data_IF_654487055598
#
_entry.id   IF_654487055598
#
_cell.length_a   1.000
_cell.length_b   1.000
_cell.length_c   1.000
_cell.angle_alpha   90.00
_cell.angle_beta   90.00
_cell.angle_gamma   90.00
#
_symmetry.space_group_name_H-M   'P 1'
#
loop_
_entity.id
_entity.type
_entity.pdbx_description
1 polymer ?
#
# COMPACT_ATOMS: atom_id res chain seq x y z
N UNK A 1 -1.98 2.02 -5.04
CA UNK A 1 -2.04 3.39 -5.41
C UNK A 1 -3.18 3.87 -5.18
N UNK A 2 -4.62 3.62 -5.33
CA UNK A 2 -5.74 4.56 -4.92
C UNK A 2 -6.10 4.06 -3.61
N UNK A 3 -5.68 2.79 -2.84
CA UNK A 3 -6.60 3.42 -1.88
C UNK A 3 -5.39 3.97 -0.74
N UNK A 4 -3.95 3.91 -1.19
CA UNK A 4 -3.54 5.13 -0.34
C UNK A 4 -3.55 6.35 -0.24
N UNK A 5 -4.14 6.94 -1.36
CA UNK A 5 -4.32 8.25 -1.72
C UNK A 5 -6.67 8.22 -1.07
N UNK A 6 -6.68 7.46 -0.22
CA UNK A 6 -7.94 7.38 0.32
C UNK A 6 -8.91 7.13 -0.39
N UNK A 7 -8.97 6.47 -1.59
CA UNK A 7 -10.46 5.88 -2.34
C UNK A 7 -10.33 4.47 -1.72
N UNK A 8 -11.79 4.68 -2.14
CA UNK A 8 -12.43 3.48 -0.93
C UNK A 8 -13.00 2.28 -1.98
N UNK A 9 -12.79 2.83 -3.34
CA UNK A 9 -13.60 1.63 -4.23
C UNK A 9 -12.36 1.88 -5.28
N UNK A 10 -12.71 0.64 -6.68
CA UNK A 10 -12.59 0.85 -7.64
C UNK A 10 -12.83 0.35 -9.06
N UNK A 11 -13.09 1.10 -9.99
CA UNK A 11 -13.98 0.96 -10.94
C UNK A 11 -13.23 -0.05 -12.22
N UNK A 12 -13.60 -0.81 -13.09
CA UNK A 12 -12.86 -1.38 -14.26
C UNK A 12 -13.46 -0.53 -15.61
N UNK A 13 -12.70 -0.27 -16.78
CA UNK A 13 -13.24 -0.05 -17.59
C UNK A 13 -12.56 -0.70 -19.21
N UNK A 14 -12.52 -1.83 -19.07
CA UNK A 14 -13.94 -2.37 -19.97
C UNK A 14 -13.99 -3.81 -19.60
N UNK A 15 -14.82 -4.72 -18.90
CA UNK A 15 -15.31 -5.98 -18.44
C UNK A 15 -14.48 -7.04 -19.95
N UNK A 16 -15.19 -6.57 -21.24
CA UNK A 16 -15.71 -7.23 -22.13
C UNK A 16 -14.98 -6.40 -23.54
N UNK A 17 -14.43 -6.67 -24.40
CA UNK A 17 -14.03 -5.51 -25.22
C UNK A 17 -13.49 -7.12 -26.84
N UNK A 18 -13.92 -6.30 -28.04
CA UNK A 18 -13.72 -6.89 -29.13
C UNK A 18 -12.33 -6.96 -29.44
N UNK A 19 -11.55 -5.37 -29.50
CA UNK A 19 -10.45 -5.13 -30.07
C UNK A 19 -9.34 -4.37 -29.13
N UNK A 20 -9.23 -5.05 -27.69
CA UNK A 20 -8.54 -4.80 -26.59
C UNK A 20 -8.11 -5.39 -25.47
N UNK A 21 -7.22 -5.04 -24.66
CA UNK A 21 -7.35 -6.06 -23.63
C UNK A 21 -8.32 -5.43 -22.84
N UNK A 22 -8.98 -6.94 -22.43
CA UNK A 22 -10.04 -7.02 -21.71
C UNK A 22 -9.99 -8.38 -20.98
N UNK A 23 -10.68 -8.53 -19.56
CA UNK A 23 -10.75 -9.87 -19.17
C UNK A 23 -11.42 -10.99 -19.74
N UNK A 24 -12.16 -10.24 -20.66
CA UNK A 24 -13.12 -11.45 -21.50
C UNK A 24 -12.93 -11.28 -22.63
N UNK A 25 -12.47 -12.46 -23.64
CA UNK A 25 -12.70 -12.15 -25.14
C UNK A 25 -14.00 -12.28 -25.45
N UNK A 26 -14.56 -11.06 -26.26
CA UNK A 26 -16.21 -11.14 -26.16
C UNK A 26 -16.58 -12.32 -27.35
N UNK A 27 -15.47 -12.86 -28.23
CA UNK A 27 -16.00 -13.94 -29.23
C UNK A 27 -16.27 -15.17 -28.93
N UNK A 28 -15.26 -15.27 -28.09
CA UNK A 28 -15.86 -16.39 -27.35
C UNK A 28 -16.01 -17.08 -26.03
N UNK A 29 -16.22 -16.08 -24.93
CA UNK A 29 -16.48 -15.78 -23.83
C UNK A 29 -15.29 -16.21 -22.93
N UNK A 30 -13.78 -16.56 -23.45
CA UNK A 30 -12.51 -17.19 -22.67
C UNK A 30 -12.15 -16.20 -21.85
N UNK A 31 -11.27 -16.38 -20.08
CA UNK A 31 -10.73 -15.17 -19.54
C UNK A 31 -9.92 -15.36 -19.92
N UNK A 32 -9.39 -14.03 -19.87
CA UNK A 32 -7.77 -13.77 -20.26
C UNK A 32 -6.72 -13.58 -19.17
N UNK A 33 -5.50 -14.10 -19.15
CA UNK A 33 -5.04 -13.68 -17.70
C UNK A 33 -5.25 -12.62 -17.15
N UNK A 34 -5.61 -11.78 -17.32
CA UNK A 34 -5.59 -10.07 -16.71
C UNK A 34 -6.78 -10.59 -15.53
N UNK A 35 -7.89 -11.28 -16.29
CA UNK A 35 -9.22 -11.62 -15.35
C UNK A 35 -8.72 -12.41 -13.96
N UNK A 36 -7.52 -12.92 -13.96
CA UNK A 36 -7.11 -13.65 -12.86
C UNK A 36 -6.34 -12.77 -11.96
N UNK A 37 -5.49 -11.78 -12.52
CA UNK A 37 -4.65 -11.10 -11.47
C UNK A 37 -5.49 -10.05 -10.89
N UNK A 38 -6.67 -9.29 -11.73
CA UNK A 38 -7.80 -8.66 -11.21
C UNK A 38 -8.66 -9.07 -10.21
N UNK A 39 -8.78 -10.63 -10.35
CA UNK A 39 -9.53 -11.39 -9.18
C UNK A 39 -8.58 -10.86 -7.98
N UNK A 40 -7.37 -11.58 -8.45
CA UNK A 40 -6.60 -11.24 -6.84
C UNK A 40 -6.86 -10.21 -6.15
N UNK A 41 -6.36 -9.15 -7.22
CA UNK A 41 -6.16 -7.83 -6.80
C UNK A 41 -7.36 -7.25 -5.93
N UNK A 42 -8.71 -7.73 -6.30
CA UNK A 42 -9.88 -7.59 -6.01
C UNK A 42 -10.35 -7.94 -4.13
N UNK A 43 -9.29 -9.27 -3.92
CA UNK A 43 -9.73 -9.84 -3.27
C UNK A 43 -8.37 -9.19 -2.18
N UNK A 44 -7.74 -8.54 -2.13
CA UNK A 44 -6.24 -7.84 -1.34
C UNK A 44 -7.43 -6.24 -1.14
N UNK A 45 -8.26 -5.65 -1.84
CA UNK A 45 -9.11 -5.12 -2.01
C UNK A 45 -10.33 -5.12 -1.32
N UNK A 46 -10.43 -5.62 -0.97
CA UNK A 46 -11.91 -6.39 -0.23
C UNK A 46 -11.27 -6.42 0.95
N UNK A 47 -9.95 -7.57 1.32
CA UNK A 47 -9.57 -7.18 2.57
C UNK A 47 -9.12 -5.69 3.28
N UNK A 48 -8.61 -4.87 2.55
CA UNK A 48 -8.45 -3.87 3.14
C UNK A 48 -8.82 -3.18 3.20
N UNK A 49 -9.79 -3.09 2.18
CA UNK A 49 -11.19 -2.04 1.86
C UNK A 49 -12.27 -2.45 3.50
N UNK A 50 -12.21 -3.42 3.94
CA UNK A 50 -12.98 -3.56 5.54
C UNK A 50 -13.14 -2.68 6.18
N UNK A 51 -11.11 -2.29 6.51
CA UNK A 51 -11.16 -1.04 7.10
C UNK A 51 -10.83 0.67 6.86
N UNK A 52 -10.53 0.51 5.60
CA UNK A 52 -10.03 1.78 4.79
C UNK A 52 -11.41 2.52 4.59
N UNK A 53 -12.45 2.05 4.53
CA UNK A 53 -14.05 2.65 4.09
C UNK A 53 -14.43 3.21 5.34
N UNK A 54 -13.71 3.27 6.94
CA UNK A 54 -13.91 3.72 8.13
C UNK A 54 -13.18 4.46 8.11
N UNK A 55 -12.38 4.95 7.27
CA UNK A 55 -10.79 5.94 7.77
C UNK A 55 -10.87 7.45 6.34
N UNK A 56 -10.38 8.42 7.07
CA UNK A 56 -10.31 9.51 6.87
C UNK A 56 -9.16 9.75 6.28
N UNK A 57 -8.46 9.71 5.14
CA UNK A 57 -7.40 10.31 4.63
C UNK A 57 -6.69 11.51 5.02
N UNK A 58 -5.82 11.52 5.70
CA UNK A 58 -5.19 12.92 6.23
C UNK A 58 -4.21 13.70 5.08
N UNK A 59 -3.49 12.88 4.61
CA UNK A 59 -2.45 13.28 4.21
C UNK A 59 -1.60 12.26 3.22
N UNK A 60 -1.04 12.42 2.14
CA UNK A 60 0.16 11.77 1.47
C UNK A 60 0.74 11.77 0.85
N UNK A 61 1.90 11.18 0.94
CA UNK A 61 3.58 11.70 0.47
C UNK A 61 4.39 10.80 -0.25
N UNK A 62 5.15 11.27 -0.93
CA UNK A 62 5.98 10.85 -1.98
C UNK A 62 7.29 10.20 -1.33
N UNK A 63 7.82 9.23 -1.35
CA UNK A 63 9.43 8.70 -0.83
C UNK A 63 10.24 8.43 -2.49
N UNK A 64 10.64 9.12 -3.10
CA UNK A 64 11.25 8.52 -4.23
C UNK A 64 12.56 7.49 -3.98
N UNK A 65 12.82 6.69 -4.76
CA UNK A 65 14.04 6.07 -5.35
C UNK A 65 15.01 7.13 -5.52
N UNK A 66 15.83 6.09 -5.70
CA UNK A 66 17.72 7.12 -6.13
C UNK A 66 17.07 7.82 -7.03
N UNK A 67 18.09 8.58 -7.63
CA UNK A 67 17.57 9.72 -8.50
C UNK A 67 15.90 9.48 -9.50
N UNK A 68 15.30 9.46 -8.48
CA UNK A 68 13.63 9.21 -8.27
C UNK A 68 13.37 10.75 -8.60
N UNK A 69 12.41 11.31 -9.65
CA UNK A 69 11.67 12.88 -9.47
C UNK A 69 10.83 12.48 -9.07
N UNK A 70 10.07 13.45 -7.93
CA UNK A 70 8.72 13.88 -7.60
C UNK A 70 7.65 14.53 -8.40
N UNK A 71 6.66 13.49 -8.73
CA UNK A 71 5.71 13.67 -9.87
C UNK A 71 4.80 15.40 -9.44
N UNK A 72 4.79 16.11 -9.86
CA UNK A 72 3.50 17.01 -9.76
C UNK A 72 2.18 16.80 -9.38
N UNK A 73 1.57 17.22 -8.86
CA UNK A 73 1.50 17.85 -7.45
C UNK A 73 2.18 17.13 -6.14
N UNK A 74 3.01 16.27 -6.15
CA UNK A 74 2.96 14.98 -5.49
C UNK A 74 4.05 16.15 -4.26
N UNK A 75 4.14 15.79 -3.04
CA UNK A 75 4.76 16.20 -1.59
C UNK A 75 5.89 15.02 -1.16
N UNK A 76 7.23 15.17 -1.29
CA UNK A 76 8.04 14.87 -0.46
C UNK A 76 7.98 14.48 0.87
N UNK A 77 8.01 12.79 1.30
CA UNK A 77 7.84 12.76 2.91
C UNK A 77 9.06 13.57 3.59
N UNK A 78 8.41 13.49 4.93
CA UNK A 78 9.40 13.83 5.36
C UNK A 78 8.80 13.59 6.80
N UNK A 79 9.53 13.39 8.29
CA UNK A 79 8.98 12.87 9.43
C UNK A 79 8.12 13.44 10.23
N UNK A 80 8.29 15.39 9.58
CA UNK A 80 6.74 16.02 10.51
C UNK A 80 5.57 15.81 9.23
N UNK A 81 5.42 15.42 8.57
CA UNK A 81 3.92 14.31 7.63
C UNK A 81 3.02 13.79 8.02
N UNK A 82 1.55 13.86 8.12
CA UNK A 82 0.77 13.92 7.88
C UNK A 82 0.31 13.65 9.25
N UNK A 83 0.61 13.65 10.19
CA UNK A 83 0.49 14.30 12.06
C UNK A 83 1.00 12.97 12.95
N UNK A 84 1.07 11.87 12.14
CA UNK A 84 1.84 10.75 13.05
C UNK A 84 3.32 11.10 13.14
N UNK A 85 3.50 11.71 14.42
CA UNK A 85 4.86 12.02 14.66
C UNK A 85 5.90 10.89 15.66
N UNK A 86 4.56 9.74 15.75
CA UNK A 86 5.52 8.20 15.60
C UNK A 86 6.59 7.83 14.80
N UNK A 87 6.52 8.25 13.57
CA UNK A 87 6.93 7.81 12.13
C UNK A 87 8.16 8.47 12.32
N UNK A 88 9.29 8.18 12.62
CA UNK A 88 10.77 8.66 12.92
C UNK A 88 11.39 9.14 11.28
N UNK A 89 11.36 7.56 10.51
CA UNK A 89 12.04 7.91 9.48
C UNK A 89 11.29 6.68 8.37
N UNK A 90 11.43 6.75 7.14
CA UNK A 90 10.74 5.82 5.96
C UNK A 90 11.68 6.06 5.16
N UNK A 91 12.62 4.65 4.87
CA UNK A 91 13.68 4.72 3.77
C UNK A 91 13.66 3.41 3.26
N UNK A 92 13.92 3.58 1.96
CA UNK A 92 13.84 2.32 1.10
C UNK A 92 14.98 1.36 0.97
N UNK A 93 14.97 0.11 1.42
CA UNK A 93 16.38 -0.56 0.99
C UNK A 93 17.00 -0.73 0.01
N UNK A 94 18.26 -1.34 -0.46
CA UNK A 94 19.03 -1.45 -1.62
C UNK A 94 18.06 -0.50 -2.82
N UNK A 95 17.96 0.70 -2.76
CA UNK A 95 17.57 1.69 -3.41
C UNK A 95 18.79 1.48 -4.86
N UNK A 96 19.35 1.23 -4.74
CA UNK A 96 20.55 1.31 -5.88
C UNK A 96 20.61 0.68 -6.60
N UNK A 97 19.95 -0.32 -6.95
CA UNK A 97 19.82 -1.02 -8.08
C UNK A 97 18.16 -0.87 -8.88
N UNK A 98 17.54 0.08 -8.93
CA UNK A 98 16.30 0.70 -9.67
C UNK A 98 15.90 2.40 -9.68
N UNK A 99 16.07 2.87 -10.72
CA UNK A 99 15.67 4.62 -10.26
C UNK A 99 14.36 4.53 -10.01
N UNK A 100 13.67 3.66 -10.78
CA UNK A 100 11.78 3.35 -10.52
C UNK A 100 11.95 2.41 -8.95
N UNK A 101 12.26 2.88 -8.14
CA UNK A 101 11.66 2.12 -6.53
C UNK A 101 10.78 3.10 -5.51
N UNK A 102 9.89 4.06 -5.85
CA UNK A 102 9.09 5.01 -5.90
C UNK A 102 8.10 3.84 -4.53
N UNK A 103 8.24 4.98 -3.33
CA UNK A 103 6.82 4.42 -2.20
C UNK A 103 5.80 5.78 -1.99
N UNK A 104 4.58 6.04 -2.11
CA UNK A 104 3.55 6.55 -1.95
C UNK A 104 3.66 5.87 -0.20
N UNK A 105 3.23 7.17 0.79
CA UNK A 105 2.94 6.66 1.95
C UNK A 105 1.46 7.86 2.47
N UNK A 106 0.35 6.87 2.67
CA UNK A 106 -0.60 7.63 3.10
C UNK A 106 -1.01 7.69 4.57
N UNK A 107 -1.44 9.04 5.12
CA UNK A 107 -1.84 9.14 6.15
C UNK A 107 -3.59 8.59 6.74
N UNK A 108 -4.05 8.30 7.49
CA UNK A 108 -5.45 8.32 7.62
C UNK A 108 -5.56 8.51 9.43
N UNK A 109 -6.77 8.65 9.29
CA UNK A 109 -7.42 8.81 10.83
C UNK A 109 -8.70 8.09 10.42
N UNK A 110 -9.03 7.53 12.09
CA UNK A 110 -10.79 7.22 12.05
C UNK A 110 -11.38 7.68 13.19
N UNK A 111 -12.23 7.58 13.21
CA UNK A 111 -13.34 9.09 13.84
C UNK A 111 -13.16 8.64 15.59
N UNK A 112 -11.99 7.25 16.00
CA UNK A 112 -11.77 7.87 17.55
C UNK A 112 -10.33 8.83 17.66
N UNK A 113 -9.88 9.31 16.48
CA UNK A 113 -8.82 9.88 16.28
C UNK A 113 -7.26 9.19 16.36
N UNK A 114 -7.89 7.78 16.16
CA UNK A 114 -6.53 6.52 15.91
C UNK A 114 -5.65 7.24 14.63
N UNK A 115 -4.70 6.78 14.69
CA UNK A 115 -3.56 7.28 13.21
C UNK A 115 -3.17 5.79 12.59
N UNK A 116 -3.37 5.56 11.07
CA UNK A 116 -2.68 5.19 10.42
C UNK A 116 -1.98 4.95 9.26
N UNK A 117 -1.21 4.10 8.87
CA UNK A 117 -0.57 4.67 7.72
C UNK A 117 -0.34 3.42 6.75
N UNK A 118 -0.56 3.88 5.43
CA UNK A 118 -0.39 3.30 4.38
C UNK A 118 0.94 3.47 3.48
N UNK A 119 1.77 2.54 3.31
CA UNK A 119 2.54 2.28 2.45
C UNK A 119 2.70 1.16 1.04
N UNK A 120 2.60 1.82 0.05
CA UNK A 120 2.75 1.16 -1.09
C UNK A 120 4.05 1.54 -2.03
N UNK A 121 4.22 -0.16 -2.50
CA UNK A 121 5.38 0.29 -3.36
C UNK A 121 4.89 0.18 -4.74
N UNK A 122 5.63 1.79 -5.29
CA UNK A 122 5.09 2.19 -7.02
C UNK A 122 5.91 1.22 -7.95
N UNK A 123 6.83 0.67 -7.45
CA UNK A 123 7.80 -0.10 -8.52
C UNK A 123 7.38 -1.04 -9.20
N UNK A 124 6.78 -1.15 -10.30
CA UNK A 124 5.58 -2.33 -11.34
C UNK A 124 6.43 -2.01 -12.73
N UNK A 125 6.55 -3.37 -13.76
CA UNK A 125 6.87 -3.54 -15.22
C UNK A 125 5.82 -4.22 -15.29
N UNK A 126 5.78 -3.88 -16.85
CA UNK A 126 4.88 -4.80 -18.07
C UNK A 126 4.95 -5.57 -18.36
N UNK A 127 6.68 -6.14 -18.22
CA UNK A 127 6.61 -7.49 -18.58
C UNK A 127 7.56 -8.47 -17.05
N UNK A 128 7.03 -7.49 -15.94
CA UNK A 128 7.37 -8.23 -14.67
C UNK A 128 6.52 -8.75 -13.68
N UNK A 129 5.86 -9.79 -13.28
CA UNK A 129 5.38 -10.37 -11.85
C UNK A 129 5.71 -9.34 -10.53
N UNK A 130 4.38 -9.05 -9.87
CA UNK A 130 4.40 -8.06 -8.60
C UNK A 130 5.83 -8.88 -7.86
N UNK A 131 6.05 -10.01 -7.89
CA UNK A 131 7.38 -11.04 -6.99
C UNK A 131 8.52 -10.65 -7.90
N UNK A 132 8.95 -10.36 -8.42
CA UNK A 132 9.79 -9.59 -9.53
C UNK A 132 10.32 -8.65 -9.34
N UNK A 133 9.12 -7.43 -8.70
CA UNK A 133 9.47 -5.93 -7.79
C UNK A 133 9.12 -5.77 -6.24
N UNK A 134 9.65 -7.06 -5.68
CA UNK A 134 9.50 -6.71 -4.15
C UNK A 134 10.82 -5.42 -3.54
N UNK A 135 10.00 -4.56 -2.67
CA UNK A 135 10.96 -3.75 -2.34
C UNK A 135 10.76 -4.02 -1.02
N UNK A 136 11.87 -3.26 -0.07
CA UNK A 136 11.73 -3.34 1.40
C UNK A 136 11.92 -1.89 1.68
N UNK A 137 11.26 -1.80 2.51
CA UNK A 137 10.87 -0.59 3.48
C UNK A 137 11.43 -0.77 5.01
N UNK A 138 12.13 -0.05 4.89
CA UNK A 138 12.73 0.34 6.55
C UNK A 138 11.93 1.82 7.51
N UNK A 139 11.39 0.85 8.24
CA UNK A 139 10.56 2.30 9.28
C UNK A 139 10.95 2.28 10.44
N UNK A 140 11.82 3.35 10.71
CA UNK A 140 12.06 3.89 12.06
C UNK A 140 11.05 4.38 12.87
N UNK A 141 10.35 4.00 13.98
CA UNK A 141 9.48 4.53 15.04
C UNK A 141 9.56 4.82 16.15
N UNK A 142 8.74 5.62 17.33
CA UNK A 142 9.40 5.84 18.53
C UNK A 142 9.95 4.94 19.03
N UNK A 143 11.16 5.19 19.89
CA UNK A 143 11.47 4.17 20.98
C UNK A 143 10.39 3.38 22.07
N UNK A 144 9.30 3.71 22.05
CA UNK A 144 7.75 3.60 22.83
C UNK A 144 6.97 2.91 22.07
N UNK A 145 7.56 2.50 20.81
CA UNK A 145 6.55 1.83 19.97
C UNK A 145 7.40 0.40 19.82
N UNK A 146 6.76 -0.95 20.31
CA UNK A 146 7.39 -2.80 20.77
C UNK A 146 6.77 -2.86 19.37
N UNK A 147 5.18 -2.72 18.81
CA UNK A 147 4.77 -3.32 18.26
C UNK A 147 3.89 -2.59 16.80
N UNK A 148 3.54 -3.39 16.12
CA UNK A 148 3.09 -2.49 14.55
C UNK A 148 2.09 -3.25 14.28
N UNK A 149 1.02 -2.99 14.15
CA UNK A 149 -0.35 -3.73 13.73
C UNK A 149 -0.16 -3.24 12.28
N UNK A 150 0.00 -4.39 11.34
CA UNK A 150 -0.59 -4.27 9.64
C UNK A 150 -2.04 -5.65 10.00
N UNK A 151 -2.50 -4.77 8.88
CA UNK A 151 -4.04 -5.46 8.69
C UNK A 151 -3.35 -5.94 6.67
N UNK A 152 -3.34 -7.21 7.31
CA UNK A 152 -3.26 -8.84 5.80
C UNK A 152 -4.12 -8.50 4.71
N UNK A 153 -3.20 -7.90 3.63
CA UNK A 153 -3.76 -8.06 2.12
C UNK A 153 -4.25 -9.00 1.47
N UNK A 154 -3.97 -10.66 2.33
CA UNK A 154 -4.07 -11.72 1.65
C UNK A 154 -4.87 -12.32 2.66
N UNK A 155 -5.57 -12.04 3.81
CA UNK A 155 -6.34 -12.87 4.94
C UNK A 155 -7.26 -11.76 5.14
N UNK A 156 -7.22 -10.18 5.09
CA UNK A 156 -7.90 -9.60 6.28
C UNK A 156 -7.98 -9.53 7.41
N UNK A 157 -7.13 -9.76 8.16
CA UNK A 157 -6.94 -10.57 9.34
C UNK A 157 -5.75 -9.18 9.79
N UNK A 158 -5.88 -8.73 11.29
CA UNK A 158 -4.75 -8.50 12.15
C UNK A 158 -3.53 -8.95 12.03
N UNK A 159 -2.57 -8.83 12.04
CA UNK A 159 -1.07 -9.17 12.32
C UNK A 159 0.01 -7.86 13.06
N UNK A 160 0.47 -8.96 13.93
CA UNK A 160 1.44 -8.06 14.90
C UNK A 160 2.71 -8.59 14.72
N UNK A 161 3.44 -7.35 13.82
CA UNK A 161 5.04 -7.07 13.79
C UNK A 161 5.72 -6.52 15.04
N UNK A 162 6.75 -7.64 15.31
CA UNK A 162 7.38 -6.90 16.73
C UNK A 162 8.79 -6.04 15.92
N UNK A 163 8.78 -4.53 16.46
CA UNK A 163 9.70 -3.80 16.33
C UNK A 163 10.93 -4.47 16.98
N UNK A 164 12.29 -4.30 16.35
CA UNK A 164 13.48 -4.37 16.74
C UNK A 164 14.45 -2.71 16.93
N UNK A 165 15.05 -2.56 18.00
CA UNK A 165 15.96 -1.76 18.02
C UNK A 165 15.39 -0.48 18.03
N UNK A 166 13.86 -0.45 17.79
CA UNK A 166 13.09 1.09 17.03
C UNK A 166 13.00 0.87 15.40
N UNK A 167 13.10 -0.21 15.09
CA UNK A 167 13.09 -0.61 13.53
C UNK A 167 12.04 -1.57 13.37
N UNK A 168 11.84 -1.74 11.88
CA UNK A 168 10.87 -2.18 10.91
C UNK A 168 10.79 -2.78 9.67
N UNK A 169 11.24 -3.51 9.06
CA UNK A 169 11.13 -3.93 7.48
C UNK A 169 9.87 -4.48 7.31
N UNK A 170 9.18 -4.03 6.31
CA UNK A 170 8.25 -4.54 5.31
C UNK A 170 8.42 -4.77 3.90
N UNK A 171 8.68 -5.79 3.37
CA UNK A 171 8.63 -6.18 2.08
C UNK A 171 6.88 -6.09 1.30
N UNK A 172 7.56 -5.55 0.11
CA UNK A 172 6.00 -5.15 -0.46
C UNK A 172 6.36 -5.88 -1.68
N UNK A 173 5.83 -6.34 -2.25
CA UNK A 173 5.57 -6.79 -3.98
C UNK A 173 5.17 -5.41 -4.83
N UNK A 174 5.33 -5.43 -6.08
CA UNK A 174 5.51 -4.52 -6.66
C UNK A 174 3.90 -4.01 -6.94
N UNK A 175 3.62 -3.15 -6.66
CA UNK A 175 2.29 -2.14 -7.13
C UNK A 175 1.27 -2.77 -6.22
N UNK A 176 1.52 -3.07 -4.86
CA UNK A 176 1.14 -3.55 -3.39
C UNK A 176 1.21 -2.49 -1.92
N UNK A 177 0.29 -2.18 -1.27
CA UNK A 177 0.66 -1.60 0.28
C UNK A 177 -0.17 -2.09 1.08
N UNK A 178 0.49 -2.30 2.24
CA UNK A 178 -0.16 -2.35 3.58
C UNK A 178 -0.53 -1.25 4.44
N UNK A 179 -1.77 -1.32 5.19
CA UNK A 179 -2.25 -0.51 6.07
C UNK A 179 -1.91 -0.94 7.45
N UNK A 180 -1.33 0.19 7.94
CA UNK A 180 -0.34 0.01 9.63
C UNK A 180 -0.86 0.60 10.49
N UNK A 181 -0.92 0.01 11.69
CA UNK A 181 -1.20 0.97 12.91
C UNK A 181 0.00 1.03 13.51
N UNK A 182 0.58 2.22 14.52
CA UNK A 182 1.78 2.19 15.24
C UNK A 182 0.92 1.79 16.95
N UNK A 183 1.59 1.14 17.33
CA UNK A 183 1.65 1.05 18.80
C UNK A 183 0.40 -0.22 19.40
N UNK A 184 -0.43 -0.57 18.41
CA UNK A 184 -1.55 -1.46 17.86
C UNK A 184 -1.61 -2.26 16.39
N UNK A 185 -2.81 -2.64 16.71
CA UNK A 185 -3.93 -3.93 15.74
C UNK A 185 -5.02 -3.73 15.83
N UNK A 186 -5.86 -2.81 15.88
CA UNK A 186 -7.20 -2.13 16.07
C UNK A 186 -7.57 -1.77 14.61
N UNK A 187 -7.96 -2.40 14.01
CA UNK A 187 -8.65 -1.65 12.45
C UNK A 187 -10.12 -1.38 12.90
N UNK A 188 -10.65 -0.60 12.15
CA UNK A 188 -12.54 -0.27 12.43
C UNK A 188 -12.93 -1.15 11.29
N UNK A 189 -14.33 -1.52 11.46
CA UNK A 189 -15.03 -2.37 10.83
C UNK A 189 -14.50 -4.01 10.69
N UNK A 190 -13.34 -4.72 11.39
CA UNK A 190 -13.31 -6.08 11.82
C UNK A 190 -13.80 -6.66 12.80
N UNK A 191 -14.15 -5.89 13.69
CA UNK A 191 -15.21 -6.52 15.07
C UNK A 191 -16.37 -6.52 14.45
N UNK A 192 -16.74 -7.20 14.05
CA UNK A 192 -18.59 -6.89 13.50
C UNK A 192 -18.72 -8.40 12.78
#
# INVERSE_FOLDING_TARGET
MHLVCGYTGILYFTYENAQGPAMVENSTGKLRPIYYDVARLNKEVFNLGRSIRFLRSTDVRYLPGVDGQIPEPAIEWSADAGGEKRSRSITIEDSQEAADKDVLVGYFQDDSDRQYLMISNLWHDMNASAAQRMLTVRLKVDPTITVVGRLSRETGQPEYLKVTNGELRITLPGGTGDLLQLGGASFPGLDE
#
